data_IF_054767786345
#
_entry.id   IF_054767786345
#
_cell.length_a   1.000
_cell.length_b   1.000
_cell.length_c   1.000
_cell.angle_alpha   90.00
_cell.angle_beta   90.00
_cell.angle_gamma   90.00
#
_symmetry.space_group_name_H-M   'P 1'
#
loop_
_entity.id
_entity.type
_entity.pdbx_description
1 polymer ?
#
# COMPACT_ATOMS: atom_id res chain seq x y z
N UNK A 1 -36.24 -8.68 0.49
CA UNK A 1 -35.40 -9.19 0.96
C UNK A 1 -34.05 -9.61 0.35
N UNK A 2 -33.66 -8.77 -0.98
CA UNK A 2 -33.24 -8.95 -2.09
C UNK A 2 -32.35 -7.66 -2.36
N UNK A 3 -31.34 -7.50 -1.54
CA UNK A 3 -30.65 -5.90 -2.18
C UNK A 3 -28.82 -6.59 -1.66
N UNK A 4 -28.83 -7.66 -0.13
CA UNK A 4 -27.63 -7.76 -0.06
C UNK A 4 -26.51 -8.73 0.01
N UNK A 5 -27.22 -9.85 -1.42
CA UNK A 5 -26.57 -10.94 -2.14
C UNK A 5 -25.47 -10.28 -3.44
N UNK A 6 -26.02 -9.13 -4.19
CA UNK A 6 -25.67 -8.54 -5.52
C UNK A 6 -24.06 -7.90 -5.07
N UNK A 7 -23.96 -7.26 -4.23
CA UNK A 7 -22.82 -6.35 -4.00
C UNK A 7 -21.78 -7.55 -3.70
N UNK A 8 -22.49 -8.53 -3.04
CA UNK A 8 -21.39 -9.34 -2.02
C UNK A 8 -20.60 -10.43 -3.21
N UNK A 9 -21.21 -10.55 -4.24
CA UNK A 9 -20.52 -11.33 -5.90
C UNK A 9 -19.45 -10.32 -6.06
N UNK A 10 -20.13 -8.99 -6.52
CA UNK A 10 -18.86 -8.15 -7.26
C UNK A 10 -17.83 -7.70 -5.87
N UNK A 11 -18.12 -7.40 -4.76
CA UNK A 11 -16.19 -7.48 -4.14
C UNK A 11 -15.74 -8.47 -3.95
N UNK A 12 -15.96 -10.10 -4.22
CA UNK A 12 -15.33 -11.19 -4.19
C UNK A 12 -14.64 -11.25 -5.40
N UNK A 13 -15.29 -10.69 -6.56
CA UNK A 13 -14.37 -10.50 -7.82
C UNK A 13 -13.45 -9.48 -8.21
N UNK A 14 -13.71 -8.48 -7.77
CA UNK A 14 -12.58 -7.15 -7.13
C UNK A 14 -11.57 -7.59 -5.95
N UNK A 15 -11.97 -8.40 -5.15
CA UNK A 15 -10.53 -8.72 -4.76
C UNK A 15 -9.89 -10.12 -4.76
N UNK A 16 -10.36 -10.82 -6.29
CA UNK A 16 -9.29 -11.78 -6.94
C UNK A 16 -8.95 -10.88 -8.03
N UNK A 17 -9.22 -9.74 -8.38
CA UNK A 17 -8.15 -8.54 -9.52
C UNK A 17 -6.91 -8.84 -9.03
N UNK A 18 -6.04 -9.23 -9.29
CA UNK A 18 -4.13 -8.95 -9.10
C UNK A 18 -4.45 -7.44 -9.52
N UNK A 19 -4.58 -6.76 -9.98
CA UNK A 19 -3.97 -5.61 -10.79
C UNK A 19 -4.46 -4.91 -9.19
N UNK A 20 -6.13 -4.61 -8.80
CA UNK A 20 -6.63 -4.10 -7.73
C UNK A 20 -5.83 -4.51 -7.06
N UNK A 21 -5.43 -5.61 -6.42
CA UNK A 21 -4.82 -5.91 -5.40
C UNK A 21 -3.22 -5.35 -5.32
N UNK A 22 -2.38 -5.73 -6.64
CA UNK A 22 -1.33 -4.88 -6.64
C UNK A 22 -0.98 -3.62 -5.69
N UNK A 23 -2.21 -2.59 -6.88
CA UNK A 23 -2.17 -1.04 -6.04
C UNK A 23 -2.56 -1.14 -4.72
N UNK A 24 -3.31 -1.88 -4.44
CA UNK A 24 -3.84 -1.95 -2.49
C UNK A 24 -2.77 -2.51 -1.71
N UNK A 25 -1.79 -3.16 -2.46
CA UNK A 25 -0.66 -3.58 -1.14
C UNK A 25 0.02 -2.50 -1.81
N UNK A 26 0.47 -1.53 -2.95
CA UNK A 26 0.98 -0.97 -2.76
C UNK A 26 0.99 0.39 -1.81
N UNK A 27 0.04 0.81 -2.03
CA UNK A 27 -1.15 1.52 -0.91
C UNK A 27 -0.95 1.32 0.50
N UNK A 28 -0.94 0.68 1.07
CA UNK A 28 -0.37 -0.21 2.02
C UNK A 28 0.86 -0.22 2.42
N UNK A 29 2.09 -0.59 1.73
CA UNK A 29 3.44 0.25 2.25
C UNK A 29 3.32 1.27 2.07
N UNK A 30 2.91 2.61 1.51
CA UNK A 30 3.08 3.97 1.53
C UNK A 30 2.39 4.07 3.08
N UNK A 31 1.70 3.16 3.12
CA UNK A 31 0.85 4.13 4.77
C UNK A 31 1.40 3.62 6.26
N UNK A 32 2.13 2.28 6.18
CA UNK A 32 2.94 2.20 7.03
C UNK A 32 4.34 2.64 6.83
N UNK A 33 5.31 3.62 6.05
CA UNK A 33 5.90 3.88 6.00
C UNK A 33 5.64 5.41 6.17
N UNK A 34 4.71 5.93 6.10
CA UNK A 34 4.09 7.07 6.38
C UNK A 34 3.77 7.36 8.15
N UNK A 35 3.52 6.04 8.43
CA UNK A 35 3.15 5.70 10.00
C UNK A 35 4.56 5.79 10.75
N UNK A 36 5.64 5.10 10.01
CA UNK A 36 7.09 5.01 10.77
C UNK A 36 7.34 6.48 10.75
N UNK A 37 7.45 7.38 9.44
CA UNK A 37 7.47 9.11 9.99
C UNK A 37 6.80 9.75 10.83
N UNK A 38 5.33 9.01 10.85
CA UNK A 38 4.87 9.70 11.53
C UNK A 38 5.36 9.57 13.12
N UNK A 39 6.02 8.07 13.86
CA UNK A 39 6.25 7.98 14.82
C UNK A 39 7.75 8.61 14.91
N UNK A 40 8.49 8.89 13.70
CA UNK A 40 9.78 9.62 14.27
C UNK A 40 9.84 10.75 14.02
N UNK A 41 8.63 11.38 14.15
CA UNK A 41 8.33 13.52 14.28
C UNK A 41 7.52 13.37 15.69
N UNK A 42 6.88 12.16 16.10
CA UNK A 42 6.35 12.51 17.70
C UNK A 42 7.39 12.14 18.96
N UNK A 43 8.59 11.92 18.20
CA UNK A 43 9.67 11.54 19.60
C UNK A 43 10.05 12.80 20.26
N UNK A 44 10.42 12.69 21.07
CA UNK A 44 10.68 13.91 22.03
C UNK A 44 11.84 15.24 21.99
N UNK A 45 12.77 14.78 21.27
CA UNK A 45 13.76 15.21 20.69
C UNK A 45 14.38 15.66 19.41
N UNK A 46 12.68 15.94 18.56
CA UNK A 46 12.72 16.32 17.20
C UNK A 46 12.86 17.71 17.05
N UNK A 47 14.18 17.93 16.83
CA UNK A 47 15.07 19.23 16.80
C UNK A 47 14.31 19.39 14.89
N UNK A 48 14.22 21.16 15.31
CA UNK A 48 13.31 21.60 13.62
C UNK A 48 14.02 21.15 12.21
N UNK A 49 15.55 21.18 12.13
CA UNK A 49 16.16 20.95 10.85
C UNK A 49 15.87 19.67 10.61
N UNK A 50 16.10 18.69 11.68
CA UNK A 50 15.60 17.50 11.18
C UNK A 50 14.67 16.61 10.82
N UNK A 51 13.64 17.39 11.51
CA UNK A 51 12.21 17.48 10.83
C UNK A 51 11.45 17.54 9.55
N UNK A 52 12.63 18.77 9.25
CA UNK A 52 12.50 19.55 7.69
C UNK A 52 13.13 18.36 6.80
N UNK A 53 14.70 18.31 7.35
CA UNK A 53 15.20 16.54 6.74
C UNK A 53 14.08 15.51 6.35
N UNK A 54 13.50 14.99 7.37
CA UNK A 54 12.79 13.81 7.33
C UNK A 54 11.59 14.03 6.47
N UNK A 55 11.03 14.81 6.56
CA UNK A 55 9.86 15.44 5.71
C UNK A 55 10.30 15.44 4.41
N UNK A 56 11.34 16.09 4.23
CA UNK A 56 11.43 16.52 2.49
C UNK A 56 12.18 14.96 2.18
N UNK A 57 13.15 14.42 3.08
CA UNK A 57 13.43 13.05 2.42
C UNK A 57 11.85 11.47 2.19
N UNK A 58 11.52 12.07 2.95
CA UNK A 58 9.77 11.28 2.35
C UNK A 58 9.00 11.71 1.09
N UNK A 59 9.07 12.81 1.18
CA UNK A 59 8.62 13.68 -0.25
C UNK A 59 9.37 12.96 -1.65
N UNK A 60 10.55 13.34 -1.41
CA UNK A 60 11.12 12.66 -2.37
C UNK A 60 10.74 10.84 -2.34
N UNK A 61 10.96 10.43 -1.46
CA UNK A 61 10.38 8.64 -1.61
C UNK A 61 8.96 9.09 -2.28
N UNK A 62 8.10 9.22 -2.01
CA UNK A 62 6.58 10.01 -2.53
C UNK A 62 7.05 10.19 -4.20
N UNK A 63 7.95 10.96 -4.62
CA UNK A 63 8.10 11.18 -5.79
C UNK A 63 8.43 10.06 -6.43
N UNK A 64 9.60 9.56 -6.09
CA UNK A 64 10.29 8.61 -6.76
C UNK A 64 9.33 7.01 -6.92
N UNK A 65 8.37 6.86 -5.21
CA UNK A 65 7.08 5.81 -5.85
C UNK A 65 6.20 6.13 -6.98
N UNK A 66 5.85 7.71 -6.89
CA UNK A 66 4.97 7.82 -8.06
C UNK A 66 5.50 7.77 -9.03
N UNK A 67 6.40 8.12 -9.98
CA UNK A 67 7.40 7.45 -10.92
C UNK A 67 7.35 5.86 -11.27
N UNK A 68 8.01 5.31 -10.28
CA UNK A 68 7.64 4.10 -10.45
C UNK A 68 6.28 3.22 -10.65
N UNK A 69 5.27 3.89 -10.62
CA UNK A 69 3.69 3.48 -10.11
C UNK A 69 3.46 3.58 -11.82
N UNK A 70 4.06 5.16 -12.76
CA UNK A 70 3.80 5.56 -13.85
C UNK A 70 4.89 4.50 -14.97
N UNK A 71 5.47 3.75 -14.25
CA UNK A 71 6.30 2.73 -14.78
C UNK A 71 5.82 1.34 -15.32
N UNK A 72 4.61 1.10 -14.14
CA UNK A 72 3.94 -0.56 -13.77
C UNK A 72 4.79 -1.00 -12.87
N UNK A 73 5.73 -0.76 -12.37
CA UNK A 73 6.96 -0.92 -11.15
C UNK A 73 5.93 -1.21 -10.03
N UNK A 74 5.06 -2.05 -9.92
CA UNK A 74 4.11 -2.51 -8.35
C UNK A 74 4.76 -3.62 -8.02
N UNK A 75 5.61 -3.92 -8.31
CA UNK A 75 5.69 -5.87 -8.02
C UNK A 75 7.30 -5.65 -6.82
N UNK A 76 7.54 -4.77 -6.01
CA UNK A 76 9.15 -4.79 -5.20
C UNK A 76 8.44 -4.29 -4.21
N UNK A 77 7.17 -4.49 -3.80
CA UNK A 77 6.36 -4.43 -2.38
C UNK A 77 6.20 -5.87 -1.91
N UNK A 78 7.13 -5.97 -0.88
CA UNK A 78 7.07 -7.34 0.24
C UNK A 78 5.51 -8.08 0.53
N UNK A 79 5.02 -6.47 0.77
CA UNK A 79 3.29 -7.06 0.67
C UNK A 79 2.29 -7.47 -0.26
N UNK A 80 2.66 -6.84 -1.67
CA UNK A 80 1.91 -7.60 -3.02
C UNK A 80 2.85 -8.68 -2.92
N UNK A 81 3.93 -9.52 -2.73
CA UNK A 81 4.59 -10.63 -2.59
C UNK A 81 3.47 -11.77 -1.99
N UNK A 82 3.19 -11.28 -0.40
CA UNK A 82 2.40 -11.90 0.33
C UNK A 82 1.35 -11.99 -0.44
N UNK A 83 0.89 -11.21 -0.59
CA UNK A 83 -1.02 -11.33 -1.07
C UNK A 83 -1.46 -12.39 -2.35
N UNK A 84 -0.50 -12.30 -3.19
CA UNK A 84 0.14 -12.65 -4.58
C UNK A 84 -0.12 -14.19 -4.44
N UNK A 85 1.00 -14.82 -3.22
CA UNK A 85 1.09 -16.06 -2.21
C UNK A 85 -0.20 -16.73 -1.87
N UNK A 86 -1.26 -15.44 -0.93
CA UNK A 86 -2.18 -16.26 -0.19
C UNK A 86 -3.10 -16.42 -1.48
N UNK A 87 -3.27 -15.66 -2.39
CA UNK A 87 -4.53 -16.10 -3.49
C UNK A 87 -3.85 -16.74 -4.61
N UNK A 88 -2.94 -17.48 -5.17
CA UNK A 88 -2.35 -18.53 -5.70
C UNK A 88 -2.29 -20.38 -4.58
N UNK A 89 -3.04 -20.01 -3.49
CA UNK A 89 -2.85 -20.83 -2.23
C UNK A 89 -4.19 -21.14 -2.02
N UNK A 90 -5.07 -20.27 -2.13
CA UNK A 90 -6.81 -20.55 -1.98
C UNK A 90 -7.32 -22.11 -2.84
N UNK A 91 -7.90 -22.55 -2.42
CA UNK A 91 -8.38 -23.48 -2.80
C UNK A 91 -9.26 -23.30 -4.24
N UNK A 92 -9.71 -23.73 -5.79
CA UNK A 92 -10.57 -23.47 -6.42
C UNK A 92 -12.06 -23.70 -6.12
N UNK A 93 -13.05 -22.38 -6.39
CA UNK A 93 -14.42 -22.79 -6.36
C UNK A 93 -14.81 -23.24 -6.97
#
# INVERSE_FOLDING_TARGET
MFSEQEHKYDLAETFCDENFLAKLSYLSDIFGKLNELNLQLQGKDTHLPQVTDKISSFTRKLAMWGRRLDEGILIHSRTCMNLLTLLTMMPPQ
#
